data_IF_922795973454
#
_entry.id   IF_922795973454
#
_cell.length_a   1.000
_cell.length_b   1.000
_cell.length_c   1.000
_cell.angle_alpha   90.00
_cell.angle_beta   90.00
_cell.angle_gamma   90.00
#
_symmetry.space_group_name_H-M   'P 1'
#
loop_
_entity.id
_entity.type
_entity.pdbx_description
1 polymer ?
#
# COMPACT_ATOMS: atom_id res chain seq x y z
N UNK A 1 -18.22 -69.92 39.71
CA UNK A 1 -19.26 -69.88 40.13
C UNK A 1 -19.77 -68.17 40.43
N UNK A 2 -20.61 -67.98 40.01
CA UNK A 2 -21.12 -66.57 39.88
C UNK A 2 -20.64 -64.97 41.06
N UNK A 3 -20.82 -64.16 41.19
CA UNK A 3 -21.53 -62.97 40.76
C UNK A 3 -21.14 -61.43 41.07
N UNK A 4 -21.04 -60.75 39.67
CA UNK A 4 -21.56 -59.84 39.18
C UNK A 4 -21.73 -58.44 40.38
N UNK A 5 -21.51 -57.32 39.32
CA UNK A 5 -21.99 -55.80 39.64
C UNK A 5 -21.70 -54.85 41.17
N UNK A 6 -21.02 -54.19 41.25
CA UNK A 6 -21.82 -52.53 40.48
C UNK A 6 -20.90 -51.04 40.83
N UNK A 7 -21.33 -50.58 40.77
CA UNK A 7 -21.33 -49.15 40.81
C UNK A 7 -20.30 -48.00 40.65
N UNK A 8 -20.07 -46.92 39.87
CA UNK A 8 -20.16 -45.82 39.44
C UNK A 8 -19.44 -44.91 40.58
N UNK A 9 -18.66 -44.67 40.46
CA UNK A 9 -18.11 -42.57 40.83
C UNK A 9 -17.16 -42.24 40.79
N UNK A 10 -16.67 -41.00 40.64
CA UNK A 10 -15.37 -40.56 40.59
C UNK A 10 -14.06 -40.39 39.34
N UNK A 11 -14.62 -39.52 38.16
CA UNK A 11 -14.15 -38.46 38.20
C UNK A 11 -14.43 -38.04 36.52
N UNK A 12 -15.38 -36.70 36.92
CA UNK A 12 -15.25 -36.30 35.68
C UNK A 12 -14.38 -35.29 35.37
N UNK A 13 -13.76 -34.43 34.16
CA UNK A 13 -12.83 -33.98 33.89
C UNK A 13 -11.77 -35.06 33.33
N UNK A 14 -12.03 -35.77 32.12
CA UNK A 14 -11.22 -36.29 30.77
C UNK A 14 -10.90 -34.83 29.82
N UNK A 15 -10.27 -33.92 29.48
CA UNK A 15 -9.68 -32.89 28.74
C UNK A 15 -9.97 -33.63 27.45
N UNK A 16 -11.07 -32.79 26.71
CA UNK A 16 -10.91 -32.68 24.55
C UNK A 16 -9.39 -32.63 24.48
N UNK A 17 -8.26 -33.00 24.52
CA UNK A 17 -6.99 -32.66 23.52
C UNK A 17 -7.10 -33.08 22.15
N UNK A 18 -8.17 -32.24 21.56
CA UNK A 18 -8.72 -32.28 20.12
C UNK A 18 -6.97 -31.46 19.87
N UNK A 19 -6.84 -32.70 18.60
CA UNK A 19 -5.67 -32.47 17.83
C UNK A 19 -5.56 -31.18 16.97
N UNK A 20 -4.79 -29.92 17.05
CA UNK A 20 -4.12 -29.17 16.02
C UNK A 20 -3.57 -29.35 15.20
N UNK A 21 -4.06 -30.27 13.80
CA UNK A 21 -3.19 -30.81 13.21
C UNK A 21 -2.77 -29.59 12.04
N UNK A 22 -1.29 -29.62 12.18
CA UNK A 22 -0.41 -29.00 11.22
C UNK A 22 -1.36 -28.29 10.05
N UNK A 23 -1.60 -26.85 9.76
CA UNK A 23 -1.80 -26.52 8.52
C UNK A 23 -0.75 -25.59 8.05
N UNK A 24 0.49 -26.21 7.54
CA UNK A 24 1.34 -25.68 6.67
C UNK A 24 0.39 -25.43 5.13
N UNK A 25 0.22 -24.42 5.01
CA UNK A 25 -0.43 -24.24 3.40
C UNK A 25 0.33 -24.11 2.67
N UNK A 26 0.67 -25.34 2.04
CA UNK A 26 1.47 -25.37 1.05
C UNK A 26 0.62 -25.71 -0.22
N UNK A 27 0.52 -23.92 -0.44
CA UNK A 27 -0.23 -24.30 -2.14
C UNK A 27 -0.07 -22.77 -3.09
N UNK A 28 0.78 -22.46 -3.51
CA UNK A 28 1.19 -21.37 -4.87
C UNK A 28 1.12 -19.88 -3.91
N UNK A 29 2.41 -19.70 -4.06
CA UNK A 29 2.99 -18.41 -3.99
C UNK A 29 2.54 -17.37 -5.27
N UNK A 30 1.36 -17.04 -5.08
CA UNK A 30 0.89 -15.54 -5.67
C UNK A 30 0.86 -14.86 -4.23
N UNK A 31 2.02 -13.41 -4.47
CA UNK A 31 2.06 -12.38 -3.28
C UNK A 31 0.66 -12.06 -2.96
N UNK A 32 0.43 -12.49 -1.90
CA UNK A 32 -0.73 -12.07 -1.01
C UNK A 32 -1.19 -11.07 -0.33
N UNK A 33 -1.97 -9.84 -0.54
CA UNK A 33 -1.57 -9.08 0.69
C UNK A 33 -2.59 -9.09 2.13
N UNK A 34 -2.24 -9.17 3.17
CA UNK A 34 -2.77 -9.03 4.10
C UNK A 34 -3.12 -7.19 4.96
N UNK A 35 -4.60 -7.67 4.84
CA UNK A 35 -4.59 -6.49 5.92
C UNK A 35 -4.08 -6.61 7.03
N UNK A 36 -3.53 -5.26 7.90
CA UNK A 36 -2.79 -5.19 8.83
C UNK A 36 -3.72 -4.17 9.48
N UNK A 37 -3.49 -4.32 11.43
CA UNK A 37 -4.29 -3.26 12.07
C UNK A 37 -3.84 -1.61 11.33
N UNK A 38 -4.67 -1.01 11.33
CA UNK A 38 -4.31 0.76 11.53
C UNK A 38 -5.25 1.55 12.42
N UNK A 39 -4.37 2.49 13.02
CA UNK A 39 -4.90 3.91 13.29
C UNK A 39 -5.12 4.85 12.88
N UNK A 40 -5.90 5.71 13.04
CA UNK A 40 -6.08 6.91 12.37
C UNK A 40 -5.09 7.87 12.82
N UNK A 41 -3.81 8.27 12.37
CA UNK A 41 -2.96 8.83 12.70
C UNK A 41 -3.08 10.44 13.22
N UNK A 42 -3.43 11.16 12.88
CA UNK A 42 -3.89 12.18 12.60
C UNK A 42 -4.73 13.04 13.83
N UNK A 43 -5.60 12.11 14.65
CA UNK A 43 -6.49 12.73 15.44
C UNK A 43 -5.85 12.87 16.52
N UNK A 44 -4.59 13.46 17.16
CA UNK A 44 -3.77 13.95 18.06
C UNK A 44 -3.00 15.37 17.18
N UNK A 45 -3.81 16.08 15.87
CA UNK A 45 -2.65 16.92 15.67
C UNK A 45 -3.82 18.62 15.86
N UNK A 46 -4.93 18.38 16.04
CA UNK A 46 -5.98 19.08 15.97
C UNK A 46 -7.21 18.75 16.02
N UNK A 47 -8.15 18.95 16.96
CA UNK A 47 -9.19 18.70 16.80
C UNK A 47 -10.64 18.46 15.44
N UNK A 48 -9.91 19.63 14.73
CA UNK A 48 -10.81 19.69 13.45
C UNK A 48 -9.90 18.53 12.25
N UNK A 49 -8.49 18.00 12.35
CA UNK A 49 -8.18 16.74 12.16
C UNK A 49 -8.57 15.66 11.60
N UNK A 50 -9.34 15.08 10.97
CA UNK A 50 -9.66 13.94 10.46
C UNK A 50 -8.77 12.94 9.29
N UNK A 51 -8.55 11.93 10.09
CA UNK A 51 -7.96 11.06 9.05
C UNK A 51 -8.18 9.35 9.02
N UNK A 52 -8.38 8.56 8.28
CA UNK A 52 -8.71 7.39 7.89
C UNK A 52 -7.15 6.90 7.00
N UNK A 53 -6.79 5.30 7.66
CA UNK A 53 -5.84 5.32 7.87
C UNK A 53 -6.13 3.35 7.34
N UNK A 54 -5.32 3.09 6.03
CA UNK A 54 -5.71 1.60 5.27
C UNK A 54 -3.85 1.20 5.45
N UNK A 55 -3.83 -0.06 5.66
CA UNK A 55 -2.38 -0.60 6.27
C UNK A 55 -3.06 -2.16 5.48
N UNK A 56 -1.92 -2.64 4.85
CA UNK A 56 -1.45 -3.48 4.04
C UNK A 56 -0.36 -4.36 3.68
N UNK A 57 0.24 -5.33 3.71
CA UNK A 57 1.29 -5.99 4.04
C UNK A 57 1.53 -7.47 3.17
N UNK A 58 2.35 -6.81 2.20
CA UNK A 58 2.43 -8.40 1.15
C UNK A 58 2.59 -10.00 2.38
N UNK A 59 2.60 -10.70 1.99
CA UNK A 59 2.93 -11.89 2.42
C UNK A 59 4.04 -12.04 2.76
N UNK A 60 5.02 -12.39 3.41
CA UNK A 60 6.49 -12.41 3.59
C UNK A 60 7.24 -10.95 3.62
N UNK A 61 6.85 -9.64 3.68
CA UNK A 61 7.01 -8.11 4.25
C UNK A 61 8.03 -8.62 5.46
N UNK A 62 8.88 -8.28 5.22
CA UNK A 62 9.71 -7.95 6.90
C UNK A 62 10.41 -6.54 6.12
N UNK A 63 10.41 -5.58 7.30
CA UNK A 63 11.63 -4.69 7.45
C UNK A 63 13.30 -4.69 7.95
N UNK A 64 13.70 -3.97 6.92
CA UNK A 64 15.31 -4.43 7.30
C UNK A 64 15.70 -2.86 7.54
N UNK A 65 17.33 -2.98 7.77
CA UNK A 65 18.16 -1.60 8.11
C UNK A 65 18.16 -1.17 6.82
N UNK A 66 17.96 -1.62 5.51
CA UNK A 66 17.93 -0.84 4.44
C UNK A 66 16.51 -0.48 3.93
N UNK A 67 15.65 -0.70 4.56
CA UNK A 67 13.47 -0.44 4.23
C UNK A 67 13.60 1.13 4.38
N UNK A 68 12.98 1.68 2.80
CA UNK A 68 12.89 3.21 2.38
C UNK A 68 11.10 3.17 2.60
N UNK A 69 10.87 4.36 2.84
CA UNK A 69 9.90 4.79 3.01
C UNK A 69 9.61 6.07 2.17
N UNK A 70 8.62 5.45 0.91
CA UNK A 70 8.30 6.54 -0.56
C UNK A 70 6.85 6.96 -0.02
N UNK A 71 6.66 7.95 0.00
CA UNK A 71 5.70 9.01 0.26
C UNK A 71 5.00 9.42 -0.97
N UNK A 72 3.71 9.07 -1.42
CA UNK A 72 3.00 9.76 -2.80
C UNK A 72 1.79 10.89 -2.08
N UNK A 73 1.70 11.85 -2.67
CA UNK A 73 1.22 12.76 -2.56
C UNK A 73 0.05 13.31 -3.40
N UNK A 74 -1.04 13.11 -3.15
CA UNK A 74 -2.26 12.98 -4.18
C UNK A 74 -3.38 14.27 -3.78
N UNK A 75 -4.08 14.65 -4.43
CA UNK A 75 -5.15 15.65 -4.11
C UNK A 75 -6.27 15.08 -4.51
N UNK A 76 -7.28 14.73 -3.19
CA UNK A 76 -9.10 13.85 -3.96
C UNK A 76 -9.48 14.86 -4.18
N UNK A 77 -9.28 16.38 -4.69
CA UNK A 77 -10.57 17.07 -5.01
C UNK A 77 -10.45 16.54 -6.59
N UNK A 78 -9.45 16.03 -7.21
CA UNK A 78 -9.04 16.11 -8.14
C UNK A 78 -9.06 14.65 -8.65
N UNK A 79 -10.74 14.09 -8.42
CA UNK A 79 -10.77 12.56 -8.49
C UNK A 79 -12.18 12.67 -10.06
N UNK A 80 -11.89 13.26 -10.43
CA UNK A 80 -12.97 13.40 -12.07
C UNK A 80 -12.58 12.36 -13.02
N UNK A 81 -13.42 11.69 -13.80
CA UNK A 81 -13.49 10.43 -14.22
C UNK A 81 -11.83 10.25 -15.09
N UNK A 82 -11.77 11.63 -15.52
CA UNK A 82 -10.06 11.27 -16.28
C UNK A 82 -8.96 12.18 -15.69
N UNK A 83 -9.24 12.85 -14.78
CA UNK A 83 -8.05 12.75 -13.89
C UNK A 83 -8.08 11.81 -12.92
N UNK A 84 -8.71 10.84 -12.50
CA UNK A 84 -8.06 9.78 -11.96
C UNK A 84 -7.72 8.53 -12.32
N UNK A 85 -7.07 8.85 -14.17
CA UNK A 85 -6.05 8.34 -14.60
C UNK A 85 -4.53 8.65 -14.05
N UNK A 86 -4.61 9.86 -14.16
CA UNK A 86 -3.48 11.18 -13.32
C UNK A 86 -2.98 11.38 -12.16
N UNK A 87 -3.70 10.45 -11.33
CA UNK A 87 -3.82 10.02 -9.84
C UNK A 87 -2.85 9.10 -9.45
N UNK A 88 -3.14 8.11 -10.97
CA UNK A 88 -1.89 6.76 -10.43
C UNK A 88 -0.87 7.17 -10.92
N UNK A 89 -0.54 8.32 -11.72
CA UNK A 89 0.57 7.87 -12.33
C UNK A 89 1.71 7.97 -11.72
N UNK A 90 1.85 9.35 -10.22
CA UNK A 90 2.70 8.77 -9.05
C UNK A 90 2.79 7.59 -8.73
N UNK A 91 1.96 6.79 -8.29
CA UNK A 91 1.89 5.85 -7.98
C UNK A 91 2.26 4.77 -8.57
N UNK A 92 2.46 4.38 -10.50
CA UNK A 92 2.73 3.44 -11.20
C UNK A 92 4.49 4.30 -11.00
N UNK A 93 4.61 5.51 -11.45
CA UNK A 93 6.21 5.49 -11.32
C UNK A 93 6.91 5.11 -9.76
N UNK A 94 6.18 5.06 -9.03
CA UNK A 94 6.54 4.78 -7.64
C UNK A 94 7.01 3.04 -7.48
N UNK A 95 5.87 2.53 -7.60
CA UNK A 95 5.85 0.85 -7.65
C UNK A 95 6.68 0.24 -9.21
N UNK A 96 7.08 0.86 -9.88
CA UNK A 96 7.78 0.48 -10.70
C UNK A 96 9.22 0.46 -10.85
N UNK A 97 9.92 1.98 -10.42
CA UNK A 97 10.68 2.05 -10.88
C UNK A 97 11.94 2.32 -9.13
N UNK A 98 11.36 2.19 -7.70
CA UNK A 98 10.99 3.10 -6.68
C UNK A 98 11.52 1.98 -5.74
N UNK A 99 10.57 1.14 -5.45
CA UNK A 99 9.93 0.69 -4.61
C UNK A 99 10.91 -1.02 -5.23
N UNK A 100 11.53 -1.59 -3.66
CA UNK A 100 12.00 -3.04 -3.57
C UNK A 100 11.55 -3.61 -2.50
N UNK A 101 12.32 -5.03 -2.37
CA UNK A 101 12.08 -6.06 -1.48
C UNK A 101 12.21 -5.23 0.16
N UNK A 102 11.16 -4.96 1.16
CA UNK A 102 11.31 -5.04 1.87
C UNK A 102 10.99 -3.16 2.23
N UNK A 103 10.82 -2.57 0.97
CA UNK A 103 10.37 -1.12 1.29
C UNK A 103 9.02 -0.59 1.77
N UNK A 104 8.87 0.20 1.81
CA UNK A 104 7.22 1.05 2.44
C UNK A 104 6.55 2.63 1.42
N UNK A 105 5.81 2.11 1.26
CA UNK A 105 4.44 3.27 0.36
C UNK A 105 3.92 3.53 1.00
N UNK A 106 3.85 5.09 1.72
CA UNK A 106 2.68 5.29 2.22
C UNK A 106 1.76 6.27 1.18
N UNK A 107 0.73 6.17 0.78
CA UNK A 107 0.05 7.32 -0.09
C UNK A 107 -0.43 8.13 0.64
N UNK A 108 -0.35 9.71 0.61
CA UNK A 108 -0.93 10.49 1.60
C UNK A 108 -2.01 11.08 0.31
N UNK A 109 -3.52 10.34 0.88
CA UNK A 109 -4.39 11.41 -0.11
C UNK A 109 -5.25 12.84 0.81
N UNK A 110 -5.01 14.16 0.40
CA UNK A 110 -5.24 15.18 0.96
C UNK A 110 -6.56 15.65 0.22
N UNK A 111 -7.48 16.42 0.82
CA UNK A 111 -9.08 16.50 0.79
C UNK A 111 -9.04 17.92 1.97
N UNK A 112 -8.75 19.50 0.87
CA UNK A 112 -8.79 20.87 1.48
C UNK A 112 -10.25 21.19 1.75
N UNK A 113 -11.63 20.47 1.16
CA UNK A 113 -12.93 20.95 1.35
C UNK A 113 -13.62 20.68 3.03
N UNK A 114 -14.08 21.64 3.49
CA UNK A 114 -15.01 21.15 4.83
C UNK A 114 -16.28 21.06 4.52
N UNK A 115 -16.55 20.15 4.72
CA UNK A 115 -17.80 19.47 4.73
C UNK A 115 -18.26 18.65 5.49
N UNK A 116 -19.62 17.91 5.65
CA UNK A 116 -19.99 17.40 6.91
C UNK A 116 -19.10 16.06 7.40
N UNK A 117 -18.64 15.76 8.86
CA UNK A 117 -17.59 14.52 9.18
C UNK A 117 -18.27 13.08 8.87
N UNK A 118 -19.56 12.88 9.01
CA UNK A 118 -19.81 12.17 8.45
C UNK A 118 -19.76 11.27 6.79
N UNK A 119 -19.77 12.36 5.93
CA UNK A 119 -19.86 12.06 4.21
C UNK A 119 -18.43 12.13 4.12
N UNK A 120 -17.75 12.88 5.08
CA UNK A 120 -15.75 12.74 4.76
C UNK A 120 -15.20 11.21 5.06
N UNK A 121 -16.05 10.92 6.13
CA UNK A 121 -15.82 9.40 6.74
C UNK A 121 -16.12 8.16 6.17
N UNK A 122 -17.10 8.29 5.32
CA UNK A 122 -17.57 7.51 4.47
C UNK A 122 -16.84 7.54 3.15
N UNK A 123 -16.80 8.73 2.51
CA UNK A 123 -15.76 9.05 1.25
C UNK A 123 -14.49 8.55 1.52
N UNK A 124 -13.72 8.97 2.63
CA UNK A 124 -12.33 8.31 3.19
C UNK A 124 -12.36 7.04 3.34
N UNK A 125 -12.72 5.68 3.73
CA UNK A 125 -13.11 4.61 3.78
C UNK A 125 -13.02 3.94 2.20
N UNK A 126 -13.75 4.59 1.37
CA UNK A 126 -14.28 3.88 -0.01
C UNK A 126 -12.99 4.05 -0.73
N UNK A 127 -12.69 5.40 -0.66
CA UNK A 127 -11.50 6.13 -1.59
C UNK A 127 -10.28 5.47 -1.15
N UNK A 128 -9.85 5.49 0.66
CA UNK A 128 -9.19 4.35 0.63
C UNK A 128 -8.81 2.80 0.05
N UNK A 129 -10.40 2.48 -0.12
CA UNK A 129 -9.85 0.83 -0.61
C UNK A 129 -9.67 0.91 -1.87
N UNK A 130 -10.53 1.85 -2.82
CA UNK A 130 -10.42 2.11 -3.99
C UNK A 130 -8.80 2.17 -4.43
N UNK A 131 -7.99 2.90 -3.88
CA UNK A 131 -6.73 3.06 -4.01
C UNK A 131 -6.07 1.88 -3.89
N UNK A 132 -6.25 1.10 -2.15
CA UNK A 132 -5.61 0.17 -1.97
C UNK A 132 -5.62 -1.50 -2.76
N UNK A 133 -6.98 -1.43 -3.66
CA UNK A 133 -7.18 -2.88 -4.26
C UNK A 133 -6.69 -2.27 -5.54
N UNK A 134 -6.28 -0.90 -6.03
CA UNK A 134 -6.00 -1.17 -7.15
C UNK A 134 -4.06 -1.03 -6.81
N UNK A 135 -3.50 -1.05 -5.89
CA UNK A 135 -2.06 -0.78 -5.47
C UNK A 135 -2.24 -2.55 -5.89
N UNK A 136 -2.66 -3.61 -4.26
CA UNK A 136 -2.75 -4.56 -4.69
C UNK A 136 -2.91 -5.58 -5.92
N UNK A 137 -3.96 -5.03 -6.93
CA UNK A 137 -4.02 -5.23 -8.31
C UNK A 137 -2.92 -5.50 -9.22
N UNK A 138 -2.13 -4.30 -9.27
CA UNK A 138 -1.18 -3.40 -10.02
C UNK A 138 0.27 -4.11 -9.73
N UNK A 139 0.65 -4.48 -8.34
CA UNK A 139 1.90 -4.42 -8.14
C UNK A 139 1.43 -5.56 -6.95
N UNK A 140 1.79 -7.27 -7.86
CA UNK A 140 1.86 -8.84 -7.26
C UNK A 140 3.26 -9.05 -7.50
N UNK A 141 4.50 -8.98 -6.66
CA UNK A 141 5.72 -9.56 -6.58
C UNK A 141 6.57 -9.45 -5.61
N UNK A 142 6.74 -8.08 -5.15
CA UNK A 142 7.51 -7.62 -4.34
C UNK A 142 6.86 -7.49 -2.58
N UNK A 143 7.81 -8.07 -1.73
CA UNK A 143 7.20 -7.80 -0.44
C UNK A 143 7.66 -6.33 0.09
N UNK A 144 6.42 -5.95 0.02
CA UNK A 144 6.23 -4.68 0.31
C UNK A 144 5.26 -4.15 0.85
N UNK A 145 5.54 -3.43 2.24
CA UNK A 145 4.38 -2.68 2.92
C UNK A 145 3.20 -1.61 2.41
N UNK A 146 2.46 -1.36 2.51
CA UNK A 146 1.71 -0.09 1.87
C UNK A 146 0.67 0.09 3.38
N UNK A 147 0.39 1.66 3.21
CA UNK A 147 -0.28 2.61 4.11
C UNK A 147 -1.01 3.68 3.11
N UNK A 148 -2.75 3.94 3.15
CA UNK A 148 -2.94 4.63 2.00
C UNK A 148 -3.85 5.83 4.02
N UNK A 149 -3.17 6.78 3.56
CA UNK A 149 -3.60 7.57 4.51
C UNK A 149 -4.45 8.94 3.67
N UNK A 150 -5.94 8.99 4.10
CA UNK A 150 -6.86 9.75 3.65
C UNK A 150 -7.19 11.30 5.08
N UNK A 151 -6.55 12.24 4.51
CA UNK A 151 -6.21 13.55 5.65
C UNK A 151 -6.92 14.18 5.02
N UNK A 152 -8.04 15.48 6.08
CA UNK A 152 -8.80 16.17 5.61
C UNK A 152 -8.04 17.27 6.40
N UNK A 153 -8.23 18.45 5.45
CA UNK A 153 -7.43 19.87 5.70
C UNK A 153 -6.73 20.67 4.78
N UNK A 154 -5.80 21.53 5.65
CA UNK A 154 -4.69 22.05 5.11
C UNK A 154 -3.75 21.63 4.45
N UNK A 155 -3.49 21.84 2.87
CA UNK A 155 -2.32 20.85 2.43
C UNK A 155 -1.38 20.74 3.06
N UNK A 156 -0.84 21.83 3.18
CA UNK A 156 0.67 23.02 3.62
C UNK A 156 0.88 21.47 4.75
N UNK A 157 0.13 22.23 6.09
CA UNK A 157 0.02 21.50 7.10
C UNK A 157 0.34 19.72 7.17
N UNK A 158 -0.93 19.00 5.99
CA UNK A 158 -0.89 18.02 6.25
C UNK A 158 0.56 17.20 5.99
N UNK A 159 1.42 17.96 4.64
CA UNK A 159 2.28 17.48 4.25
C UNK A 159 3.11 17.76 4.97
N UNK A 160 3.09 18.91 5.62
CA UNK A 160 4.15 19.14 6.73
C UNK A 160 4.56 18.01 7.71
N UNK A 161 3.32 17.62 8.42
CA UNK A 161 3.20 16.39 9.44
C UNK A 161 3.63 15.02 8.77
N UNK A 162 2.98 14.65 7.55
CA UNK A 162 2.86 13.46 7.06
C UNK A 162 4.52 13.47 6.99
N UNK A 163 5.29 14.31 6.53
CA UNK A 163 7.02 14.38 6.53
C UNK A 163 7.26 14.21 7.54
N UNK A 164 7.36 15.21 8.62
CA UNK A 164 7.82 14.73 10.09
C UNK A 164 7.90 13.15 10.79
N UNK A 165 6.32 12.67 10.32
CA UNK A 165 5.58 11.40 11.29
C UNK A 165 6.19 10.36 10.12
N UNK A 166 6.52 10.13 8.72
CA UNK A 166 6.81 9.30 8.76
C UNK A 166 8.11 9.19 7.74
N UNK A 167 8.71 9.90 8.14
CA UNK A 167 10.56 10.60 7.67
C UNK A 167 10.46 9.57 6.03
N UNK A 168 9.73 10.27 5.01
CA UNK A 168 9.97 9.54 3.85
C UNK A 168 11.26 9.89 3.47
N UNK A 169 12.21 9.17 2.64
CA UNK A 169 13.21 9.03 1.99
C UNK A 169 13.07 10.03 0.70
N UNK A 170 12.15 10.04 0.20
CA UNK A 170 11.28 11.03 -1.30
C UNK A 170 10.01 10.86 -0.53
N UNK A 171 9.54 11.95 -1.44
CA UNK A 171 8.27 12.50 -1.56
C UNK A 171 7.66 12.66 -3.57
N UNK A 172 6.82 11.96 -3.60
CA UNK A 172 6.54 11.78 -5.10
C UNK A 172 5.23 12.64 -4.84
N UNK A 173 4.84 13.19 -6.15
CA UNK A 173 3.90 13.82 -6.28
C UNK A 173 3.61 14.16 -7.69
N UNK A 174 2.57 13.72 -8.41
CA UNK A 174 1.86 13.84 -9.64
C UNK A 174 1.71 15.35 -10.04
N UNK A 175 2.05 15.96 -11.61
CA UNK A 175 1.91 16.71 -11.85
C UNK A 175 0.74 17.36 -12.17
N UNK A 176 -0.20 18.12 -12.21
CA UNK A 176 -1.32 19.01 -12.55
C UNK A 176 -1.12 19.60 -13.30
N UNK A 177 -1.66 20.23 -14.52
CA UNK A 177 -1.31 21.03 -15.72
C UNK A 177 -0.60 20.83 -16.90
N UNK A 178 -0.34 21.13 -17.84
CA UNK A 178 0.45 21.44 -18.73
C UNK A 178 0.80 23.01 -18.81
N UNK A 179 2.04 23.38 -17.62
CA UNK A 179 2.37 24.25 -17.57
C UNK A 179 3.10 24.78 -18.48
N UNK A 180 3.76 26.10 -19.40
CA UNK A 180 4.13 26.57 -20.20
C UNK A 180 5.61 27.00 -20.19
N UNK A 181 5.64 27.29 -18.24
CA UNK A 181 7.09 27.48 -18.11
C UNK A 181 7.30 26.25 -16.88
N UNK A 182 8.43 25.82 -17.13
CA UNK A 182 9.04 24.36 -16.56
C UNK A 182 9.99 25.27 -15.30
N UNK A 183 9.46 25.17 -14.28
CA UNK A 183 10.11 25.30 -12.69
C UNK A 183 9.98 23.90 -11.89
N UNK A 184 11.09 23.36 -11.25
CA UNK A 184 11.55 22.50 -10.45
C UNK A 184 10.56 21.97 -10.23
N UNK A 185 9.36 22.58 -9.22
CA UNK A 185 7.80 21.92 -8.70
C UNK A 185 7.04 22.44 -9.73
N UNK A 186 6.97 23.27 -10.74
CA UNK A 186 5.35 23.15 -11.78
C UNK A 186 5.15 22.07 -11.75
N UNK A 187 4.07 21.88 -11.45
CA UNK A 187 2.64 20.89 -11.79
C UNK A 187 2.37 20.30 -10.74
N UNK A 188 3.00 20.50 -8.82
CA UNK A 188 3.02 20.50 -7.75
C UNK A 188 1.57 20.19 -7.30
N UNK A 189 0.49 21.30 -8.26
CA UNK A 189 -0.33 21.48 -7.47
C UNK A 189 -0.62 22.70 -6.29
N UNK A 190 -1.85 22.06 -5.23
CA UNK A 190 -1.65 22.72 -3.91
C UNK A 190 -0.57 22.26 -3.15
N UNK A 191 0.25 21.40 -3.47
CA UNK A 191 1.44 21.19 -2.36
C UNK A 191 3.07 21.99 -3.12
N UNK A 192 2.83 22.70 -4.22
CA UNK A 192 4.20 23.44 -4.53
C UNK A 192 4.30 24.33 -3.60
N UNK A 193 3.78 24.97 -2.71
CA UNK A 193 4.66 25.70 -1.92
C UNK A 193 5.31 25.04 -0.64
N UNK A 194 4.62 23.74 -0.08
CA UNK A 194 5.52 23.40 1.14
C UNK A 194 6.85 22.46 0.51
N UNK A 195 6.75 21.97 -0.81
CA UNK A 195 7.41 21.10 -1.44
C UNK A 195 8.74 21.95 -1.83
N UNK A 196 8.68 23.89 -1.70
CA UNK A 196 9.89 24.52 -2.51
C UNK A 196 10.72 24.21 -0.42
N UNK A 197 9.59 24.25 0.57
CA UNK A 197 10.52 24.47 1.81
C UNK A 197 11.03 23.05 2.32
N UNK A 198 10.43 21.40 2.15
CA UNK A 198 10.73 20.19 2.79
C UNK A 198 12.38 20.02 2.00
N UNK A 199 13.03 19.53 3.21
CA UNK A 199 14.48 19.04 3.40
C UNK A 199 14.40 17.43 2.50
N UNK A 200 13.25 16.84 2.41
CA UNK A 200 13.03 15.51 1.91
C UNK A 200 13.19 16.04 0.65
N UNK A 201 13.61 14.69 -0.32
CA UNK A 201 13.66 14.86 -1.74
C UNK A 201 12.59 14.71 -2.17
N UNK A 202 12.51 15.15 -3.53
CA UNK A 202 11.36 15.21 -3.81
C UNK A 202 11.40 15.13 -5.78
N UNK A 203 10.26 14.23 -5.85
CA UNK A 203 10.02 13.64 -7.24
C UNK A 203 8.40 13.48 -8.02
N UNK A 204 9.00 14.67 -8.91
CA UNK A 204 7.62 15.53 -10.05
C UNK A 204 7.14 14.59 -10.73
N UNK A 205 6.18 13.72 -10.82
CA UNK A 205 6.02 12.77 -12.04
C UNK A 205 4.91 13.49 -12.87
N UNK A 206 5.91 13.73 -14.39
CA UNK A 206 4.96 14.41 -15.35
C UNK A 206 4.36 13.40 -16.39
N UNK A 207 3.17 13.42 -17.00
CA UNK A 207 2.58 12.64 -18.29
C UNK A 207 3.62 13.08 -18.98
N UNK A 208 4.52 12.37 -19.25
CA UNK A 208 5.25 11.95 -20.62
C UNK A 208 4.34 11.31 -21.59
N UNK A 209 4.50 12.09 -22.56
CA UNK A 209 3.15 11.26 -23.41
C UNK A 209 3.39 10.26 -24.25
N UNK A 210 2.82 9.10 -23.75
CA UNK A 210 2.77 7.75 -23.89
C UNK A 210 4.37 7.26 -24.09
N UNK A 211 5.26 7.52 -23.16
CA UNK A 211 7.03 6.74 -23.37
C UNK A 211 6.26 5.22 -23.01
N UNK A 212 6.27 4.28 -24.10
CA UNK A 212 5.81 3.26 -24.08
C UNK A 212 7.39 2.59 -23.50
N UNK A 213 7.06 2.60 -21.78
CA UNK A 213 7.51 2.30 -21.09
C UNK A 213 7.93 0.40 -21.43
N UNK A 214 8.69 0.50 -22.16
CA UNK A 214 9.34 -1.13 -21.85
C UNK A 214 9.77 -1.30 -20.42
N UNK A 215 9.16 -2.15 -19.68
CA UNK A 215 9.31 -2.56 -18.14
C UNK A 215 10.81 -2.66 -18.25
N UNK A 216 11.50 -2.22 -17.19
CA UNK A 216 12.99 -2.40 -17.44
C UNK A 216 12.70 -3.98 -16.90
N UNK A 217 13.07 -4.92 -17.69
CA UNK A 217 13.00 -6.34 -17.41
C UNK A 217 14.38 -6.18 -16.67
N UNK A 218 14.13 -6.33 -15.48
CA UNK A 218 14.63 -7.77 -14.80
C UNK A 218 14.05 -8.77 -14.97
N UNK A 219 14.70 -10.18 -15.23
CA UNK A 219 13.31 -11.24 -16.04
C UNK A 219 12.98 -11.79 -14.62
N UNK A 220 11.99 -11.09 -14.28
CA UNK A 220 11.10 -11.67 -12.99
C UNK A 220 10.22 -12.85 -14.14
N UNK A 221 11.08 -13.79 -14.11
CA UNK A 221 10.66 -15.42 -14.94
C UNK A 221 9.13 -15.51 -13.73
N UNK A 222 8.35 -15.32 -14.75
CA UNK A 222 6.71 -15.58 -14.56
C UNK A 222 6.74 -17.00 -13.97
N UNK A 223 5.72 -17.21 -13.21
CA UNK A 223 5.91 -18.89 -12.61
C UNK A 223 5.14 -19.89 -13.45
N UNK A 224 4.64 -19.41 -14.63
CA UNK A 224 4.35 -19.67 -16.03
C UNK A 224 5.74 -20.43 -17.09
N UNK A 225 6.73 -19.41 -17.17
CA UNK A 225 7.89 -19.26 -17.41
C UNK A 225 8.88 -20.50 -17.04
N UNK A 226 9.29 -20.78 -15.70
CA UNK A 226 9.85 -21.71 -14.75
C UNK A 226 9.44 -22.70 -14.58
N UNK A 227 7.92 -22.90 -15.09
CA UNK A 227 7.15 -24.05 -14.89
C UNK A 227 7.64 -24.53 -16.89
N UNK A 228 7.23 -24.25 -17.63
CA UNK A 228 7.67 -24.62 -18.81
C UNK A 228 9.02 -24.51 -19.03
N UNK A 229 9.99 -23.98 -18.28
CA UNK A 229 11.57 -24.34 -18.54
C UNK A 229 11.92 -25.86 -18.01
N UNK A 230 11.10 -25.81 -16.69
CA UNK A 230 11.14 -27.07 -15.45
C UNK A 230 10.81 -28.29 -16.65
N UNK A 231 9.52 -27.93 -17.39
CA UNK A 231 9.09 -29.28 -18.24
C UNK A 231 10.05 -29.63 -19.74
N UNK A 232 10.66 -28.29 -20.23
CA UNK A 232 11.26 -28.74 -21.27
C UNK A 232 12.38 -29.71 -20.82
N UNK A 233 13.38 -29.19 -19.61
CA UNK A 233 14.54 -29.72 -19.17
C UNK A 233 14.04 -31.48 -19.14
N UNK A 234 12.95 -31.54 -18.24
CA UNK A 234 11.90 -32.66 -17.66
C UNK A 234 11.97 -33.47 -19.30
N UNK A 235 11.65 -32.95 -20.35
CA UNK A 235 11.64 -33.50 -21.41
C UNK A 235 12.95 -34.24 -22.50
N UNK A 236 14.41 -33.29 -22.41
CA UNK A 236 14.98 -33.28 -23.20
C UNK A 236 15.93 -34.84 -22.60
N UNK A 237 15.85 -35.48 -21.43
CA UNK A 237 16.33 -36.04 -20.64
C UNK A 237 15.50 -37.87 -20.95
N UNK A 238 15.31 -38.14 -21.69
CA UNK A 238 14.61 -39.62 -22.02
C UNK A 238 15.15 -39.33 -23.82
#
# INVERSE_FOLDING_TARGET
>A
MTIAFDQESLIKHASSVSLVDSRHSITTSLCTYQRRVSFDNVTNISPNYHSYTLKQSSQGFERTRRSRIFMVVIDLLRTSAKENIKIKDPLIFTLMNLIDEGDEIVVIGVQSSLHDTEQQTSLSKRKAQEIMDWIVEFHQGDHINMIVELTFGRPEIILEEMTRMYQPSMVIVGACNKIKYKHAYSGAGIFKYRLKHTHTPIVVVRDKQAVTMKPLVHPKHTLSERIREKLAKLNCTK
#
